data_IF_053419247266
#
_entry.id   IF_053419247266
#
_cell.length_a   1.000
_cell.length_b   1.000
_cell.length_c   1.000
_cell.angle_alpha   90.00
_cell.angle_beta   90.00
_cell.angle_gamma   90.00
#
_symmetry.space_group_name_H-M   'P 1'
#
loop_
_entity.id
_entity.type
_entity.pdbx_description
1 polymer ?
#
# COMPACT_ATOMS: atom_id res chain seq x y z
N UNK A 1 0.92 0.08 29.38
CA UNK A 1 0.87 -1.05 28.47
C UNK A 1 0.37 -2.14 28.97
N UNK A 2 -0.84 -2.68 29.29
CA UNK A 2 -1.30 -4.01 29.48
C UNK A 2 -1.24 -5.06 28.28
N UNK A 3 -1.03 -6.00 28.70
CA UNK A 3 -0.98 -7.58 27.34
C UNK A 3 -1.91 -7.75 26.39
N UNK A 4 -1.67 -8.04 25.16
CA UNK A 4 -2.31 -8.72 24.57
C UNK A 4 -2.87 -10.06 25.22
N UNK A 5 -3.79 -10.06 26.12
CA UNK A 5 -3.83 -11.75 26.30
C UNK A 5 -5.66 -11.71 25.48
N UNK A 6 -5.57 -11.35 24.54
CA UNK A 6 -6.40 -11.77 23.82
C UNK A 6 -7.57 -13.14 23.81
N UNK A 7 -7.98 -13.43 24.88
CA UNK A 7 -8.90 -14.69 24.90
C UNK A 7 -9.37 -15.55 24.01
N UNK A 8 -8.93 -16.00 23.07
CA UNK A 8 -9.22 -16.54 21.93
C UNK A 8 -11.51 -17.00 22.01
N UNK A 9 -11.64 -16.71 21.22
CA UNK A 9 -13.01 -17.11 21.27
C UNK A 9 -13.58 -18.38 21.25
N UNK A 10 -14.16 -18.90 22.48
CA UNK A 10 -14.64 -20.63 22.00
C UNK A 10 -15.52 -20.33 20.98
N UNK A 11 -15.55 -21.31 19.81
CA UNK A 11 -16.50 -21.96 19.22
C UNK A 11 -17.97 -22.52 19.96
N UNK A 12 -18.62 -22.63 19.04
CA UNK A 12 -19.89 -23.41 19.62
C UNK A 12 -19.74 -25.16 19.76
N UNK A 13 -18.63 -25.17 19.39
CA UNK A 13 -18.01 -27.06 19.63
C UNK A 13 -17.66 -27.08 20.66
N UNK A 14 -17.16 -25.69 21.47
CA UNK A 14 -16.37 -26.16 22.68
C UNK A 14 -15.09 -25.58 22.31
N UNK A 15 -14.61 -25.49 21.57
CA UNK A 15 -12.85 -25.32 21.43
C UNK A 15 -12.57 -23.52 20.95
N UNK A 16 -11.31 -23.67 21.72
CA UNK A 16 -10.56 -22.24 21.44
C UNK A 16 -10.69 -22.29 20.01
N UNK A 17 -10.61 -20.83 18.96
CA UNK A 17 -11.45 -20.82 17.85
C UNK A 17 -9.76 -20.06 17.42
N UNK A 18 -9.05 -20.87 16.44
CA UNK A 18 -7.60 -20.25 16.02
C UNK A 18 -7.94 -18.72 15.09
N UNK A 19 -7.75 -17.57 15.61
CA UNK A 19 -7.90 -16.99 14.64
C UNK A 19 -7.07 -16.61 13.71
N UNK A 20 -7.16 -16.39 12.38
CA UNK A 20 -6.22 -16.50 11.16
C UNK A 20 -6.76 -15.15 10.52
N UNK A 21 -5.86 -14.04 10.26
CA UNK A 21 -5.55 -13.19 9.14
C UNK A 21 -5.42 -12.79 7.65
N UNK A 22 -6.21 -12.97 6.87
CA UNK A 22 -6.21 -12.82 5.54
C UNK A 22 -5.81 -11.91 5.24
N UNK A 23 -4.58 -11.34 4.58
CA UNK A 23 -3.83 -10.36 4.18
C UNK A 23 -4.47 -9.88 2.25
N UNK A 24 -5.30 -9.16 2.21
CA UNK A 24 -5.75 -9.14 0.31
C UNK A 24 -6.14 -7.32 0.49
N UNK A 25 -5.96 -7.14 -0.89
CA UNK A 25 -6.08 -5.26 -0.93
C UNK A 25 -7.31 -5.25 -1.25
N UNK A 26 -8.20 -5.63 -1.52
CA UNK A 26 -9.50 -5.48 -1.00
C UNK A 26 -10.49 -6.15 0.48
N UNK A 27 -9.50 -6.54 1.56
CA UNK A 27 -9.95 -6.76 2.86
C UNK A 27 -8.79 -6.59 3.19
N UNK A 28 -8.69 -5.45 4.03
CA UNK A 28 -7.43 -5.16 4.51
C UNK A 28 -7.07 -5.68 6.53
N UNK A 29 -8.14 -6.34 6.88
CA UNK A 29 -8.46 -6.38 8.22
C UNK A 29 -9.19 -7.20 8.52
N UNK A 30 -9.43 -8.21 7.59
CA UNK A 30 -10.81 -9.24 8.31
C UNK A 30 -10.14 -10.50 8.81
N UNK A 31 -9.77 -10.93 10.35
CA UNK A 31 -10.18 -12.20 10.68
C UNK A 31 -11.53 -13.01 10.83
N UNK A 32 -10.79 -14.29 10.59
CA UNK A 32 -11.46 -15.35 10.91
C UNK A 32 -11.37 -16.17 11.52
N UNK A 33 -12.70 -16.71 12.34
CA UNK A 33 -12.32 -17.62 13.46
C UNK A 33 -13.00 -18.63 12.80
N UNK A 34 -11.70 -19.74 12.51
CA UNK A 34 -11.88 -21.53 12.44
C UNK A 34 -12.33 -21.95 13.30
N UNK A 35 -13.23 -22.48 13.33
CA UNK A 35 -13.95 -23.46 13.53
C UNK A 35 -14.50 -24.33 12.56
N UNK A 36 -15.64 -25.55 12.70
CA UNK A 36 -15.80 -26.48 10.99
C UNK A 36 -16.84 -25.70 10.12
N UNK A 37 -17.35 -24.40 10.70
CA UNK A 37 -17.89 -23.86 9.61
C UNK A 37 -17.24 -22.26 10.00
N UNK A 38 -16.52 -22.18 8.59
CA UNK A 38 -16.16 -20.88 8.33
C UNK A 38 -17.00 -19.31 8.91
N UNK A 39 -17.21 -18.85 10.16
CA UNK A 39 -17.22 -17.49 10.63
C UNK A 39 -16.34 -16.16 10.36
N UNK A 40 -16.84 -15.23 10.31
CA UNK A 40 -15.89 -14.12 9.67
C UNK A 40 -16.04 -13.59 11.55
N UNK A 41 -15.13 -13.42 11.78
CA UNK A 41 -14.78 -12.88 13.13
C UNK A 41 -14.64 -11.33 13.89
N UNK A 42 -14.27 -10.43 12.38
CA UNK A 42 -14.22 -8.89 12.84
C UNK A 42 -15.32 -8.26 13.57
N UNK A 43 -14.44 -8.00 14.91
CA UNK A 43 -15.76 -6.71 15.70
C UNK A 43 -15.73 -5.71 14.49
N UNK A 44 -16.91 -5.17 14.51
CA UNK A 44 -17.21 -3.87 13.88
C UNK A 44 -16.30 -2.74 14.11
N UNK A 45 -15.27 -2.38 13.07
CA UNK A 45 -14.81 -1.52 12.98
C UNK A 45 -15.09 -0.20 13.46
N UNK A 46 -14.53 0.89 14.15
CA UNK A 46 -14.83 1.82 15.12
C UNK A 46 -15.50 2.67 13.52
N UNK A 47 -16.76 3.22 13.73
CA UNK A 47 -17.25 4.22 12.84
C UNK A 47 -16.41 5.17 11.90
N UNK A 48 -15.36 5.73 12.68
CA UNK A 48 -14.43 7.04 12.50
C UNK A 48 -13.40 5.51 11.30
N UNK A 49 -13.03 5.08 11.95
CA UNK A 49 -12.03 3.91 10.95
C UNK A 49 -12.66 3.81 9.66
N UNK A 50 -13.91 3.38 9.67
CA UNK A 50 -14.62 3.19 8.73
C UNK A 50 -14.60 4.23 7.21
N UNK A 51 -14.48 5.20 7.98
CA UNK A 51 -14.39 6.86 7.39
C UNK A 51 -12.83 7.22 7.49
N UNK A 52 -12.04 7.26 8.10
CA UNK A 52 -10.53 8.02 8.11
C UNK A 52 -9.88 6.57 6.85
N UNK A 53 -9.99 5.61 7.59
CA UNK A 53 -8.97 5.00 6.44
C UNK A 53 -9.20 4.86 4.38
N UNK A 54 -10.43 4.86 4.23
CA UNK A 54 -10.52 5.30 2.51
C UNK A 54 -9.77 6.72 2.41
N UNK A 55 -10.25 7.24 3.25
CA UNK A 55 -9.69 8.91 3.20
C UNK A 55 -8.11 8.91 3.02
N UNK A 56 -7.78 8.15 3.78
CA UNK A 56 -6.03 8.58 3.83
C UNK A 56 -5.55 7.64 3.14
N UNK A 57 -6.21 6.13 2.16
CA UNK A 57 -5.57 6.04 1.18
C UNK A 57 -5.75 6.44 0.08
N UNK A 58 -7.06 7.02 -0.05
CA UNK A 58 -7.28 8.17 -1.56
C UNK A 58 -6.58 8.83 -1.32
N UNK A 59 -5.92 9.92 -0.38
CA UNK A 59 -4.87 10.82 -0.45
C UNK A 59 -3.54 10.31 -0.58
N UNK A 60 -2.92 9.19 -0.10
CA UNK A 60 -2.08 8.60 -0.20
C UNK A 60 -1.77 8.28 -1.98
N UNK A 61 -3.07 7.37 -2.47
CA UNK A 61 -3.10 6.96 -4.16
C UNK A 61 -3.06 8.14 -4.60
N UNK A 62 -3.30 9.44 -4.03
CA UNK A 62 -3.12 10.85 -5.15
C UNK A 62 -1.83 11.18 -4.78
N UNK A 63 -1.52 10.95 -3.91
CA UNK A 63 0.11 11.46 -3.45
C UNK A 63 0.92 11.01 -4.36
N UNK A 64 1.31 9.62 -4.02
CA UNK A 64 1.86 8.82 -5.11
C UNK A 64 1.94 8.96 -6.60
N UNK A 65 0.64 9.53 -7.17
CA UNK A 65 0.50 9.83 -8.54
C UNK A 65 1.26 10.96 -9.12
N UNK A 66 0.64 11.76 -8.31
CA UNK A 66 2.16 13.28 -8.26
C UNK A 66 3.27 12.93 -8.13
N UNK A 67 3.94 12.46 -7.41
CA UNK A 67 5.52 11.71 -7.31
C UNK A 67 6.00 11.06 -8.33
N UNK A 68 4.67 9.93 -8.81
CA UNK A 68 5.44 9.69 -10.12
C UNK A 68 5.26 10.37 -11.29
N UNK A 69 4.29 11.45 -11.01
CA UNK A 69 4.17 12.26 -12.49
C UNK A 69 5.68 13.16 -12.30
N UNK A 70 6.06 13.90 -11.27
CA UNK A 70 7.27 14.50 -10.72
C UNK A 70 8.60 13.61 -11.45
N UNK A 71 8.35 12.80 -10.91
CA UNK A 71 9.82 11.80 -11.29
C UNK A 71 9.82 11.37 -12.90
N UNK A 72 8.72 11.22 -13.65
CA UNK A 72 8.44 11.38 -15.13
C UNK A 72 8.81 12.80 -15.74
N UNK A 73 8.58 13.77 -15.19
CA UNK A 73 9.03 14.95 -15.63
C UNK A 73 10.79 15.07 -15.52
N UNK A 74 11.24 14.74 -14.29
CA UNK A 74 12.38 15.20 -14.36
C UNK A 74 13.17 13.83 -15.25
N UNK A 75 13.06 12.57 -15.09
CA UNK A 75 13.45 12.11 -16.17
C UNK A 75 13.58 12.83 -17.82
N UNK A 76 12.71 12.81 -17.97
CA UNK A 76 12.25 13.57 -18.71
C UNK A 76 13.17 14.62 -19.42
N UNK A 77 13.50 15.54 -18.61
CA UNK A 77 13.97 16.64 -18.75
C UNK A 77 15.65 16.29 -18.41
N UNK A 78 16.02 15.33 -17.72
CA UNK A 78 17.08 14.95 -17.96
C UNK A 78 17.59 14.33 -19.35
N UNK A 79 16.90 13.94 -19.58
CA UNK A 79 16.78 13.19 -21.52
C UNK A 79 17.01 14.28 -22.18
N UNK A 80 16.63 15.34 -22.43
CA UNK A 80 16.30 16.47 -22.95
C UNK A 80 17.65 17.00 -23.04
N UNK A 81 17.67 17.55 -21.97
CA UNK A 81 19.39 18.72 -21.54
C UNK A 81 20.58 17.53 -21.39
N UNK A 82 20.30 16.36 -21.54
CA UNK A 82 21.73 15.36 -21.70
C UNK A 82 22.10 15.36 -23.08
N UNK A 83 20.97 15.12 -24.18
CA UNK A 83 20.60 14.95 -25.41
C UNK A 83 21.28 16.48 -25.68
N UNK A 84 21.04 17.04 -25.41
CA UNK A 84 21.27 18.73 -25.73
C UNK A 84 22.69 18.65 -26.19
N UNK A 85 23.33 18.59 -24.58
CA UNK A 85 24.52 18.78 -24.46
C UNK A 85 25.51 17.60 -24.94
N UNK A 86 25.18 16.49 -25.19
CA UNK A 86 26.00 15.69 -26.17
C UNK A 86 26.07 16.18 -27.42
N UNK A 87 24.89 16.88 -28.15
CA UNK A 87 24.44 17.64 -29.63
C UNK A 87 25.77 18.52 -29.12
N UNK A 88 25.92 18.97 -28.34
CA UNK A 88 26.95 20.72 -28.42
C UNK A 88 28.24 19.77 -28.54
N UNK A 89 28.36 18.96 -27.48
CA UNK A 89 29.78 18.30 -27.44
C UNK A 89 30.04 17.88 -28.81
N UNK A 90 29.58 16.63 -29.81
CA UNK A 90 29.61 16.95 -30.76
C UNK A 90 29.75 17.67 -31.69
N UNK A 91 29.06 19.10 -31.90
CA UNK A 91 29.48 20.13 -32.36
C UNK A 91 30.68 20.86 -32.25
N UNK A 92 31.21 21.22 -31.21
CA UNK A 92 32.48 21.91 -30.41
C UNK A 92 33.59 20.90 -31.03
N UNK A 93 33.64 19.63 -30.63
CA UNK A 93 34.86 18.71 -29.97
C UNK A 93 34.92 17.49 -31.01
N UNK A 94 33.63 16.76 -31.96
CA UNK A 94 33.35 15.99 -32.51
C UNK A 94 33.63 16.13 -34.19
N UNK A 95 34.13 17.44 -34.61
CA UNK A 95 34.82 17.40 -35.93
C UNK A 95 36.05 17.58 -36.75
N UNK A 96 36.73 17.07 -35.83
CA UNK A 96 38.28 17.45 -35.58
C UNK A 96 38.98 15.66 -35.55
N UNK A 97 38.21 14.95 -36.21
CA UNK A 97 38.98 13.64 -37.09
C UNK A 97 38.42 13.46 -38.55
#
# INVERSE_FOLDING_TARGET
>A
MPGMDEEAPMCWCGKAATIRTFWTDLNPTRRFSMCTAKAWFDPAMCERSKTMIPGLLKSRNKLEKSVAKERQREKVILGVVGGFLVSIYKLNFGRDV
#
